data_IF_254138361153
#
_entry.id   IF_254138361153
#
_cell.length_a   1.000
_cell.length_b   1.000
_cell.length_c   1.000
_cell.angle_alpha   90.00
_cell.angle_beta   90.00
_cell.angle_gamma   90.00
#
_symmetry.space_group_name_H-M   'P 1'
#
loop_
_entity.id
_entity.type
_entity.pdbx_description
1 polymer ?
#
# COMPACT_ATOMS: atom_id res chain seq x y z
N UNK A 1 -2.45 -2.14 -0.31
CA UNK A 1 -3.95 -3.30 -0.97
C UNK A 1 -4.87 -3.67 0.33
N UNK A 2 -6.51 -3.07 0.23
CA UNK A 2 -7.16 -3.54 1.55
C UNK A 2 -7.71 -4.67 2.22
N UNK A 3 -7.85 -4.81 3.19
CA UNK A 3 -8.46 -6.53 3.53
C UNK A 3 -9.53 -7.23 2.80
N UNK A 4 -10.13 -6.20 2.20
CA UNK A 4 -11.15 -6.50 1.10
C UNK A 4 -11.22 -6.61 -0.27
N UNK A 5 -10.17 -6.69 -0.56
CA UNK A 5 -9.63 -6.47 -1.80
C UNK A 5 -10.50 -7.24 -2.63
N UNK A 6 -11.21 -8.10 -2.63
CA UNK A 6 -12.11 -8.46 -3.28
C UNK A 6 -13.22 -8.02 -3.97
N UNK A 7 -13.62 -7.21 -3.55
CA UNK A 7 -14.57 -6.18 -3.83
C UNK A 7 -14.34 -5.20 -4.84
N UNK A 8 -13.19 -4.55 -4.63
CA UNK A 8 -12.45 -3.51 -5.98
C UNK A 8 -11.27 -4.17 -6.45
N UNK A 9 -10.29 -4.89 -6.15
CA UNK A 9 -9.43 -5.34 -6.59
C UNK A 9 -9.18 -6.43 -7.84
N UNK A 10 -8.46 -6.25 -8.82
CA UNK A 10 -8.15 -7.54 -9.36
C UNK A 10 -8.32 -8.98 -8.94
N UNK A 11 -9.01 -9.73 -9.66
CA UNK A 11 -9.05 -11.06 -9.32
C UNK A 11 -7.81 -12.12 -9.38
N UNK A 12 -7.74 -13.27 -8.81
CA UNK A 12 -6.78 -13.88 -8.72
C UNK A 12 -6.99 -14.77 -9.82
N UNK A 13 -5.78 -15.13 -10.34
CA UNK A 13 -5.59 -16.32 -11.40
C UNK A 13 -6.32 -17.87 -10.51
N UNK A 14 -6.06 -18.11 -9.41
CA UNK A 14 -6.41 -19.34 -8.19
C UNK A 14 -6.68 -18.52 -7.09
N UNK A 15 -6.69 -19.98 -6.28
CA UNK A 15 -7.12 -19.49 -4.75
C UNK A 15 -6.08 -19.77 -3.92
N UNK A 16 -4.70 -20.46 -4.75
CA UNK A 16 -3.62 -20.06 -3.92
C UNK A 16 -2.73 -19.05 -3.95
N UNK A 17 -3.12 -18.19 -5.29
CA UNK A 17 -2.50 -16.98 -5.33
C UNK A 17 -3.39 -16.05 -4.65
N UNK A 18 -4.48 -16.23 -4.20
CA UNK A 18 -5.79 -15.14 -3.38
C UNK A 18 -4.84 -15.50 -1.72
N UNK A 19 -4.32 -16.93 -1.49
CA UNK A 19 -4.03 -17.50 0.10
C UNK A 19 -2.82 -16.42 -0.27
N UNK A 20 -1.88 -16.55 -0.95
CA UNK A 20 -0.31 -15.53 -1.34
C UNK A 20 -0.69 -14.05 -0.81
N UNK A 21 -1.78 -13.82 -1.72
CA UNK A 21 -2.50 -12.31 -1.75
C UNK A 21 -2.80 -11.52 0.05
N UNK A 22 -3.47 -12.98 0.51
CA UNK A 22 -4.12 -12.65 1.97
C UNK A 22 -2.75 -12.32 2.97
N UNK A 23 -2.00 -13.29 2.78
CA UNK A 23 -0.77 -13.55 3.77
C UNK A 23 0.18 -12.31 3.64
N UNK A 24 0.18 -11.35 2.73
CA UNK A 24 0.81 -10.68 2.45
C UNK A 24 -0.14 -8.93 3.10
N UNK A 25 -1.38 -9.10 2.87
CA UNK A 25 -2.35 -7.72 3.37
C UNK A 25 -1.41 -6.89 5.05
N UNK A 26 -0.92 -7.64 5.68
CA UNK A 26 -0.45 -6.98 6.71
C UNK A 26 0.88 -6.99 7.06
N UNK A 27 1.60 -7.80 5.68
CA UNK A 27 3.02 -7.05 5.62
C UNK A 27 3.47 -6.06 5.78
N UNK A 28 4.82 -5.28 5.95
CA UNK A 28 4.95 -4.21 6.38
C UNK A 28 5.38 -3.39 4.39
N UNK A 29 5.49 -4.31 3.80
CA UNK A 29 5.23 -3.73 2.60
C UNK A 29 3.76 -3.08 1.65
N UNK A 30 3.23 -3.19 2.43
CA UNK A 30 1.53 -3.14 2.07
C UNK A 30 1.14 -2.04 3.75
N UNK A 31 1.91 -1.42 4.54
CA UNK A 31 1.09 -0.75 5.72
C UNK A 31 2.15 0.84 5.46
N UNK A 32 1.46 1.47 5.75
CA UNK A 32 1.31 3.06 5.72
C UNK A 32 0.85 3.58 7.09
N UNK A 33 1.60 4.84 7.79
CA UNK A 33 0.99 5.75 8.89
C UNK A 33 0.09 6.25 8.27
N UNK A 34 -0.81 6.46 8.13
CA UNK A 34 -1.76 7.71 7.37
C UNK A 34 -3.35 8.11 8.70
N UNK A 35 -3.26 9.71 8.48
CA UNK A 35 -4.45 9.63 9.52
C UNK A 35 -5.46 8.72 9.10
N UNK A 36 -5.93 9.21 10.44
CA UNK A 36 -7.84 7.96 10.58
C UNK A 36 -8.80 8.54 9.51
N UNK A 37 -8.75 9.75 8.99
CA UNK A 37 -10.05 10.30 8.78
C UNK A 37 -9.57 9.89 6.81
N UNK A 38 -8.30 10.02 6.72
CA UNK A 38 -8.37 9.62 5.84
C UNK A 38 -8.57 7.95 5.59
N UNK A 39 -8.06 7.28 5.96
CA UNK A 39 -8.04 5.48 6.19
C UNK A 39 -9.15 5.40 5.83
N UNK A 40 -10.00 6.49 7.04
CA UNK A 40 -11.64 5.77 6.81
C UNK A 40 -12.24 5.98 5.73
N UNK A 41 -11.98 7.19 4.66
CA UNK A 41 -12.42 7.68 3.16
C UNK A 41 -12.16 6.72 2.12
N UNK A 42 -10.80 5.71 2.18
CA UNK A 42 -10.08 4.81 1.00
C UNK A 42 -10.40 3.99 1.46
N UNK A 43 -10.58 3.70 2.75
CA UNK A 43 -10.84 2.00 2.80
C UNK A 43 -10.72 0.45 2.41
N UNK A 44 -11.64 0.25 1.40
CA UNK A 44 -11.43 -0.78 0.51
C UNK A 44 -11.35 -0.10 -0.76
N UNK A 45 -11.25 0.50 -1.13
CA UNK A 45 -11.21 1.13 -2.44
C UNK A 45 -10.71 0.69 -3.10
N UNK A 46 -10.57 0.61 -4.80
CA UNK A 46 -9.63 0.52 -5.61
C UNK A 46 -8.34 1.54 -5.54
N UNK A 47 -7.04 0.91 -6.33
CA UNK A 47 -5.67 1.89 -5.79
C UNK A 47 -5.80 3.14 -6.80
N UNK A 48 -6.29 3.37 -7.82
CA UNK A 48 -6.49 4.69 -8.66
C UNK A 48 -7.82 5.70 -7.58
N UNK A 49 -8.22 5.22 -6.54
CA UNK A 49 -9.44 5.96 -5.95
C UNK A 49 -8.53 6.39 -4.40
N UNK A 50 -7.68 5.17 -4.15
CA UNK A 50 -6.95 5.09 -3.16
C UNK A 50 -5.70 6.24 -3.11
N UNK A 51 -5.40 6.33 -4.37
CA UNK A 51 -4.19 7.67 -4.69
C UNK A 51 -4.84 9.04 -4.71
N UNK A 52 -5.75 9.19 -5.67
CA UNK A 52 -6.18 10.49 -5.90
C UNK A 52 -7.42 11.01 -4.92
N UNK A 53 -8.26 9.87 -4.05
CA UNK A 53 -9.31 10.14 -3.53
C UNK A 53 -10.87 10.18 -4.32
N UNK A 54 -11.73 10.52 -3.54
CA UNK A 54 -13.26 10.40 -3.91
C UNK A 54 -13.77 12.09 -4.48
N UNK A 55 -12.92 13.01 -4.79
CA UNK A 55 -13.25 14.05 -5.13
C UNK A 55 -12.75 15.07 -4.01
N UNK A 56 -13.27 16.01 -4.16
CA UNK A 56 -12.46 17.68 -4.05
C UNK A 56 -12.81 17.42 -2.43
N UNK A 57 -13.56 16.97 -1.47
CA UNK A 57 -13.84 17.18 -0.29
C UNK A 57 -13.14 16.02 0.45
N UNK A 58 -13.00 14.87 -0.13
CA UNK A 58 -12.39 13.79 0.21
C UNK A 58 -11.06 13.56 -0.46
N UNK A 59 -9.90 13.58 0.09
CA UNK A 59 -8.35 13.28 -0.77
C UNK A 59 -8.15 12.07 -0.80
N UNK A 60 -7.40 11.66 -1.30
CA UNK A 60 -6.42 10.28 -1.09
C UNK A 60 -4.89 10.17 -0.39
N UNK A 61 -4.47 9.45 -0.66
CA UNK A 61 -3.07 9.46 -0.37
C UNK A 61 -2.11 10.41 -0.78
N UNK A 62 -2.12 11.04 -2.28
CA UNK A 62 -1.46 11.27 -2.67
C UNK A 62 -1.29 13.11 -2.12
N UNK A 63 -2.72 13.51 -1.25
CA UNK A 63 -2.92 14.88 -0.63
C UNK A 63 -1.87 14.73 0.94
N UNK A 64 -1.47 13.64 1.39
CA UNK A 64 -1.14 13.27 2.73
C UNK A 64 0.39 12.80 2.00
N UNK A 65 0.59 12.33 1.20
CA UNK A 65 2.21 12.08 0.96
C UNK A 65 3.50 13.03 0.65
N UNK A 66 3.01 14.56 0.37
CA UNK A 66 3.85 15.33 0.61
C UNK A 66 4.82 15.25 1.82
N UNK A 67 6.03 15.30 1.81
CA UNK A 67 7.04 15.34 2.20
C UNK A 67 7.42 13.76 2.69
N UNK A 68 6.58 12.50 1.99
CA UNK A 68 7.13 11.56 3.06
C UNK A 68 7.55 10.55 1.47
N UNK A 69 8.83 10.93 1.99
CA UNK A 69 9.62 10.24 0.35
C UNK A 69 9.10 8.78 0.26
N UNK A 70 8.93 7.68 1.22
CA UNK A 70 8.62 6.19 1.40
C UNK A 70 7.25 5.95 0.98
N UNK A 71 6.42 7.24 1.29
CA UNK A 71 4.80 7.04 0.33
C UNK A 71 4.77 7.11 -0.83
N UNK A 72 5.76 8.42 -1.25
CA UNK A 72 5.88 9.12 -2.71
C UNK A 72 6.07 8.20 -3.74
N UNK A 73 7.17 7.19 -3.04
CA UNK A 73 7.62 6.25 -4.65
C UNK A 73 6.17 5.15 -4.58
N UNK A 74 5.43 4.97 -3.45
CA UNK A 74 4.52 3.97 -3.95
C UNK A 74 2.98 4.42 -4.65
N UNK A 75 3.24 5.85 -4.77
CA UNK A 75 2.43 6.54 -5.28
C UNK A 75 2.59 6.83 -7.09
N UNK A 76 3.90 6.50 -7.82
CA UNK A 76 4.35 6.32 -8.73
C UNK A 76 3.54 5.16 -9.32
N UNK A 77 3.39 4.16 -8.62
CA UNK A 77 3.37 2.45 -8.83
C UNK A 77 1.24 3.07 -9.69
N UNK A 78 1.11 2.62 -11.52
CA UNK A 78 0.17 2.34 -11.47
C UNK A 78 -0.74 1.33 -10.95
N UNK A 79 -0.43 0.11 -10.44
CA UNK A 79 -0.93 -1.05 -10.24
C UNK A 79 -0.25 -1.21 -8.90
N UNK A 80 -1.13 -2.03 -7.99
CA UNK A 80 -0.80 -2.41 -6.75
C UNK A 80 -1.11 -3.77 -6.34
N UNK A 81 0.25 -4.48 -6.11
CA UNK A 81 0.30 -5.72 -6.11
C UNK A 81 0.74 -6.33 -5.40
N UNK A 82 0.71 -7.58 -5.28
CA UNK A 82 2.07 -8.61 -4.40
C UNK A 82 2.92 -8.35 -4.70
N UNK A 83 3.91 -8.42 -5.82
CA UNK A 83 5.19 -8.03 -6.51
C UNK A 83 5.40 -6.84 -5.36
N UNK A 84 4.36 -5.55 -5.84
CA UNK A 84 5.23 -4.43 -5.25
C UNK A 84 4.99 -3.97 -3.69
N UNK A 85 4.37 -5.15 -3.33
CA UNK A 85 4.08 -5.14 -1.80
C UNK A 85 5.33 -6.26 -0.69
N UNK A 86 6.00 -6.95 -1.62
CA UNK A 86 7.00 -7.51 -1.49
C UNK A 86 8.25 -6.52 -1.96
N UNK A 87 8.32 -5.97 -3.04
CA UNK A 87 9.47 -5.21 -3.20
C UNK A 87 9.52 -3.74 -2.49
N UNK A 88 8.51 -3.39 -1.73
CA UNK A 88 8.19 -2.25 -1.29
C UNK A 88 8.84 -2.44 0.51
N UNK A 89 8.48 -3.84 1.10
CA UNK A 89 9.11 -4.68 2.23
C UNK A 89 10.56 -4.73 2.31
N UNK A 90 11.07 -5.10 0.95
CA UNK A 90 12.73 -5.01 0.64
C UNK A 90 13.36 -3.79 0.58
N UNK A 91 12.58 -3.27 0.26
CA UNK A 91 13.56 -1.57 0.12
C UNK A 91 13.64 -0.96 1.84
N UNK A 92 12.47 -1.43 2.24
CA UNK A 92 11.99 -0.04 3.59
C UNK A 92 12.78 -0.84 4.13
N UNK A 93 13.06 -2.39 4.28
CA UNK A 93 14.14 -3.20 5.21
C UNK A 93 15.77 -3.08 4.46
N UNK A 94 15.76 -2.67 3.56
CA UNK A 94 17.18 -2.05 3.15
C UNK A 94 18.21 -0.70 4.16
N UNK A 95 16.77 0.21 3.76
CA UNK A 95 16.74 1.66 4.94
C UNK A 95 16.47 1.38 5.94
N UNK A 96 15.74 0.47 6.75
CA UNK A 96 16.15 0.27 8.01
C UNK A 96 17.79 -0.16 8.47
N UNK A 97 18.00 -1.24 7.57
CA UNK A 97 19.73 -1.27 7.71
C UNK A 97 20.46 -0.40 7.80
N UNK A 98 20.25 0.49 6.91
CA UNK A 98 21.42 1.69 6.56
C UNK A 98 21.23 2.18 7.91
N UNK A 99 20.16 2.95 8.09
CA UNK A 99 19.70 4.06 9.20
C UNK A 99 20.16 3.10 10.71
N UNK A 100 19.94 1.83 10.99
CA UNK A 100 20.06 0.94 12.54
C UNK A 100 21.31 0.43 12.61
N UNK A 101 21.90 0.12 11.27
CA UNK A 101 23.44 -0.73 11.19
C UNK A 101 23.07 -2.18 11.76
N UNK A 102 21.40 -2.21 11.43
CA UNK A 102 21.07 -3.80 11.87
C UNK A 102 21.75 -4.62 11.24
N UNK A 103 22.71 -5.48 11.43
CA UNK A 103 23.23 -6.66 10.83
C UNK A 103 23.08 -8.22 11.58
N UNK A 104 22.73 -9.00 11.25
CA UNK A 104 22.57 -10.06 11.76
C UNK A 104 23.99 -10.71 12.54
#
# INVERSE_FOLDING_TARGET
>A
MPKKWRNNWSACASDEIAKQRDSKLLTLGNLAIIPQALNASIRDSDWATKKSGKGANKPGLEACAKGLVTLNAVLLEDEWTEEKIDARAKWLHEIAETLWNIKP
#
